data_IF_707945562159
#
_entry.id   IF_707945562159
#
_cell.length_a   1.000
_cell.length_b   1.000
_cell.length_c   1.000
_cell.angle_alpha   90.00
_cell.angle_beta   90.00
_cell.angle_gamma   90.00
#
_symmetry.space_group_name_H-M   'P 1'
#
loop_
_entity.id
_entity.type
_entity.pdbx_description
1 polymer ?
#
# COMPACT_ATOMS: atom_id res chain seq x y z
N UNK A 1 -6.78 0.67 -6.76
CA UNK A 1 -6.98 -0.78 -6.39
C UNK A 1 -6.15 -1.59 -6.54
N UNK A 2 -6.10 -1.75 -7.73
CA UNK A 2 -5.36 -2.68 -8.89
C UNK A 2 -3.58 -2.68 -8.47
N UNK A 3 -2.93 -1.18 -8.21
CA UNK A 3 -1.66 -1.48 -7.67
C UNK A 3 -1.39 -2.16 -6.70
N UNK A 4 -2.50 -2.02 -5.14
CA UNK A 4 -2.60 -2.39 -4.12
C UNK A 4 -2.47 -4.30 -4.17
N UNK A 5 -3.31 -4.34 -5.03
CA UNK A 5 -3.42 -5.47 -5.20
C UNK A 5 -2.40 -6.37 -5.37
N UNK A 6 -1.25 -5.66 -6.64
CA UNK A 6 -0.01 -6.40 -7.07
C UNK A 6 1.06 -6.23 -5.80
N UNK A 7 0.90 -5.11 -5.54
CA UNK A 7 2.06 -5.15 -4.07
C UNK A 7 1.85 -5.98 -3.25
N UNK A 8 0.42 -6.26 -2.87
CA UNK A 8 -0.01 -7.46 -2.07
C UNK A 8 0.32 -8.39 -2.61
N UNK A 9 0.46 -8.99 -2.92
CA UNK A 9 1.13 -10.16 -4.23
C UNK A 9 2.11 -10.16 -3.93
N UNK A 10 3.40 -9.47 -4.10
CA UNK A 10 4.40 -8.87 -4.28
C UNK A 10 5.00 -9.40 -3.02
N UNK A 11 4.69 -8.83 -1.55
CA UNK A 11 4.90 -9.31 -0.04
C UNK A 11 5.23 -10.35 0.00
N UNK A 12 4.30 -11.25 -0.94
CA UNK A 12 4.07 -12.97 -0.90
C UNK A 12 5.03 -13.60 -0.94
N UNK A 13 5.89 -13.34 -2.02
CA UNK A 13 7.07 -13.43 -2.25
C UNK A 13 8.48 -13.87 -1.39
N UNK A 14 9.76 -14.76 -1.56
CA UNK A 14 11.29 -14.48 -0.93
C UNK A 14 11.47 -12.85 -1.26
N UNK A 15 11.37 -12.15 -0.03
CA UNK A 15 12.22 -10.61 -0.34
C UNK A 15 10.91 -9.46 -0.76
N UNK A 16 10.18 -10.01 -1.35
CA UNK A 16 8.79 -9.33 -1.80
C UNK A 16 8.67 -7.72 -0.97
N UNK A 17 8.28 -8.14 0.19
CA UNK A 17 7.96 -7.37 0.98
C UNK A 17 8.80 -5.85 1.27
N UNK A 18 10.21 -6.16 1.36
CA UNK A 18 11.62 -5.07 1.58
C UNK A 18 11.42 -4.37 0.12
N UNK A 19 11.58 -4.95 -0.94
CA UNK A 19 10.85 -4.18 -2.57
C UNK A 19 9.71 -3.43 -2.74
N UNK A 20 8.91 -3.77 -1.74
CA UNK A 20 7.62 -2.92 -1.94
C UNK A 20 7.69 -2.07 -0.73
N UNK A 21 8.44 -2.12 0.08
CA UNK A 21 8.74 -1.12 1.41
C UNK A 21 9.90 -0.02 0.68
N UNK A 22 10.98 -0.48 -0.38
CA UNK A 22 11.96 0.18 -0.52
C UNK A 22 10.86 1.16 -2.25
N UNK A 23 10.11 0.70 -2.59
CA UNK A 23 9.81 1.10 -3.79
C UNK A 23 8.52 2.41 -3.40
N UNK A 24 8.07 2.19 -2.27
CA UNK A 24 7.09 3.23 -1.56
C UNK A 24 7.79 4.03 -0.77
N UNK A 25 9.24 3.61 -0.14
CA UNK A 25 10.06 5.10 0.43
C UNK A 25 10.35 5.86 -0.83
N UNK A 26 11.16 5.35 -2.28
CA UNK A 26 11.44 6.11 -3.13
C UNK A 26 10.05 6.82 -3.76
N UNK A 27 9.43 6.28 -3.61
CA UNK A 27 7.61 7.06 -4.44
C UNK A 27 7.94 8.22 -3.91
N UNK A 28 7.82 8.66 -2.36
CA UNK A 28 7.68 9.68 -2.05
C UNK A 28 8.34 11.07 -2.87
N UNK A 29 9.99 10.95 -3.16
CA UNK A 29 9.95 11.97 -4.00
C UNK A 29 9.26 12.36 -5.16
N UNK A 30 8.71 11.21 -5.74
CA UNK A 30 7.93 11.23 -7.47
C UNK A 30 6.81 11.46 -7.35
N UNK A 31 6.28 11.44 -5.85
CA UNK A 31 4.47 11.57 -5.93
C UNK A 31 4.54 12.81 -5.33
N UNK A 32 5.60 13.64 -4.78
CA UNK A 32 5.45 14.80 -3.51
C UNK A 32 4.69 14.51 -2.54
N UNK A 33 4.85 13.04 -1.88
CA UNK A 33 3.93 12.97 -0.53
C UNK A 33 5.51 13.39 0.73
N UNK A 34 4.92 13.46 1.87
CA UNK A 34 5.77 14.31 3.03
C UNK A 34 6.39 13.57 3.93
N UNK A 35 5.47 11.95 4.03
CA UNK A 35 5.64 11.25 4.45
C UNK A 35 6.00 9.79 3.72
N UNK A 36 6.26 8.51 4.42
CA UNK A 36 5.91 7.18 3.65
C UNK A 36 4.51 7.07 3.97
N UNK A 37 3.92 6.20 2.90
CA UNK A 37 2.77 6.26 2.75
C UNK A 37 1.61 6.65 2.98
N UNK A 38 1.50 8.23 2.52
CA UNK A 38 0.85 9.17 2.32
C UNK A 38 -0.42 8.76 2.03
N UNK A 39 0.01 8.83 0.40
CA UNK A 39 -1.02 8.23 -0.80
C UNK A 39 -2.06 7.04 0.02
N UNK A 40 -1.32 6.48 0.40
CA UNK A 40 -2.33 4.88 1.02
C UNK A 40 -3.18 5.70 1.94
N UNK A 41 -2.50 6.11 3.00
CA UNK A 41 -3.54 6.39 4.49
C UNK A 41 -4.71 7.32 3.36
N UNK A 42 -4.75 8.36 3.07
CA UNK A 42 -5.13 9.19 1.93
C UNK A 42 -6.50 8.69 1.74
N UNK A 43 -5.80 7.30 0.88
CA UNK A 43 -7.12 6.60 -0.01
C UNK A 43 -7.63 5.14 1.00
N UNK A 44 -7.14 5.26 1.98
CA UNK A 44 -8.36 4.56 3.26
C UNK A 44 -9.48 5.55 3.79
N UNK A 45 -8.89 6.83 4.07
CA UNK A 45 -9.87 7.99 4.71
C UNK A 45 -10.86 8.71 3.48
N UNK A 46 -10.49 8.25 1.83
CA UNK A 46 -11.34 8.78 1.47
C UNK A 46 -12.74 8.03 0.96
N UNK A 47 -13.87 8.79 0.73
CA UNK A 47 -15.20 8.40 -0.05
C UNK A 47 -14.66 8.46 -1.19
N UNK A 48 -15.27 7.65 -1.98
CA UNK A 48 -15.21 7.03 -3.73
C UNK A 48 -17.19 7.56 -3.83
N UNK A 49 -17.29 7.62 -5.54
CA UNK A 49 -18.04 7.79 -5.76
C UNK A 49 -19.75 7.02 -5.41
N UNK A 50 -18.90 5.73 -5.36
CA UNK A 50 -19.79 4.34 -4.76
C UNK A 50 -19.31 4.31 -3.47
N UNK A 51 -20.06 3.40 -2.72
CA UNK A 51 -19.42 2.95 -1.52
C UNK A 51 -19.09 1.19 -1.38
N UNK A 52 -19.07 0.80 -2.65
CA UNK A 52 -18.91 -0.69 -3.21
C UNK A 52 -17.25 -0.59 -3.61
N UNK A 53 -17.18 0.67 -4.06
CA UNK A 53 -15.53 1.25 -5.20
C UNK A 53 -14.65 1.72 -3.67
N UNK A 54 -15.27 2.58 -2.03
CA UNK A 54 -14.82 2.79 -1.25
C UNK A 54 -14.46 1.75 -0.75
N UNK A 55 -15.24 0.84 -0.03
CA UNK A 55 -14.63 -0.79 0.47
C UNK A 55 -13.82 -1.53 -0.46
N UNK A 56 -14.02 -1.49 -1.81
CA UNK A 56 -12.55 -2.24 -2.15
C UNK A 56 -11.65 -1.68 -2.11
N UNK A 57 -11.38 -0.50 -2.50
CA UNK A 57 -10.23 0.24 -2.06
C UNK A 57 -9.76 0.53 -0.44
N UNK A 58 -10.76 0.23 0.45
CA UNK A 58 -10.13 0.14 2.05
C UNK A 58 -9.33 -1.16 1.82
N UNK A 59 -10.25 -2.18 1.51
CA UNK A 59 -9.98 -3.49 2.12
C UNK A 59 -8.67 -4.02 1.51
N UNK A 60 -8.36 -2.94 0.22
CA UNK A 60 -6.97 -3.27 -1.02
C UNK A 60 -6.06 -2.91 0.02
N UNK A 61 -6.39 -1.90 0.24
CA UNK A 61 -5.09 -0.74 1.07
C UNK A 61 -4.91 -1.50 2.15
N UNK A 62 -5.97 -2.16 2.96
CA UNK A 62 -5.63 -2.81 4.30
C UNK A 62 -4.96 -3.81 3.94
N UNK A 63 -5.07 -4.63 3.10
CA UNK A 63 -4.64 -6.26 3.08
C UNK A 63 -3.13 -5.56 2.47
N UNK A 64 -2.36 -4.57 1.29
CA UNK A 64 -1.78 -4.61 1.89
C UNK A 64 -0.50 -3.85 3.15
N UNK A 65 -1.01 -3.02 3.95
CA UNK A 65 -0.54 -2.38 5.03
C UNK A 65 -0.30 -3.88 5.74
N UNK A 66 -1.28 -4.79 6.26
CA UNK A 66 -1.46 -6.44 6.63
C UNK A 66 0.18 -6.85 6.13
N UNK A 67 0.17 -7.15 5.07
CA UNK A 67 1.17 -8.15 3.92
C UNK A 67 2.51 -7.58 4.28
N UNK A 68 3.07 -5.72 4.34
CA UNK A 68 3.83 -5.21 4.89
C UNK A 68 4.13 -5.16 6.27
N UNK A 69 3.26 -5.62 7.44
CA UNK A 69 3.65 -5.40 8.45
C UNK A 69 4.15 -6.59 9.15
N UNK A 70 2.90 -8.28 8.35
CA UNK A 70 3.38 -9.02 8.88
C UNK A 70 4.38 -10.28 8.32
N UNK A 71 5.20 -9.47 7.42
CA UNK A 71 6.36 -10.24 6.63
C UNK A 71 7.70 -10.29 7.98
N UNK A 72 7.26 -8.95 8.99
CA UNK A 72 8.56 -8.69 10.04
C UNK A 72 9.40 -7.63 9.68
N UNK A 73 10.54 -7.58 10.26
CA UNK A 73 11.37 -5.97 10.08
C UNK A 73 12.21 -5.92 8.89
N UNK A 74 11.74 -4.85 8.33
CA UNK A 74 12.40 -4.37 6.93
C UNK A 74 12.92 -3.38 7.40
N UNK A 75 14.08 -3.82 7.69
CA UNK A 75 15.05 -1.99 7.80
C UNK A 75 15.22 -1.34 6.52
#
# INVERSE_FOLDING_TARGET
>A
VLCYEILAGICLINDGHEKVLHAITESRKILGERTRFQRLIDDIYQNYVNERETERVRTTAMSLVNALLSSGPAE
#
